data_IF_162022700605
#
_entry.id   IF_162022700605
#
_cell.length_a   1.000
_cell.length_b   1.000
_cell.length_c   1.000
_cell.angle_alpha   90.00
_cell.angle_beta   90.00
_cell.angle_gamma   90.00
#
_symmetry.space_group_name_H-M   'P 1'
#
loop_
_entity.id
_entity.type
_entity.pdbx_description
1 polymer ?
#
# COMPACT_ATOMS: atom_id res chain seq x y z
N UNK A 1 -34.29 -19.22 -15.48
CA UNK A 1 -34.68 -17.23 -15.13
C UNK A 1 -33.83 -16.54 -15.64
N UNK A 2 -35.01 -15.70 -16.58
CA UNK A 2 -34.18 -15.14 -17.82
C UNK A 2 -33.40 -13.94 -17.37
N UNK A 3 -31.89 -14.27 -18.12
CA UNK A 3 -31.17 -13.12 -17.81
C UNK A 3 -31.68 -11.92 -18.86
N UNK A 4 -32.08 -10.92 -17.80
CA UNK A 4 -32.68 -9.63 -18.32
C UNK A 4 -30.98 -8.77 -19.15
N UNK A 5 -30.98 -8.97 -20.28
CA UNK A 5 -29.69 -7.67 -21.11
C UNK A 5 -29.82 -6.71 -20.97
N UNK A 6 -30.24 -6.08 -20.02
CA UNK A 6 -30.17 -4.15 -19.75
C UNK A 6 -29.32 -3.84 -18.81
N UNK A 7 -28.01 -4.52 -18.43
CA UNK A 7 -27.24 -4.04 -17.20
C UNK A 7 -25.90 -4.75 -17.74
N UNK A 8 -25.21 -3.70 -18.86
CA UNK A 8 -24.10 -3.66 -18.93
C UNK A 8 -22.82 -3.18 -18.78
N UNK A 9 -23.25 -2.81 -17.57
CA UNK A 9 -22.57 -1.36 -16.63
C UNK A 9 -21.78 -1.90 -15.59
N UNK A 10 -21.38 -3.44 -15.31
CA UNK A 10 -20.61 -3.99 -14.39
C UNK A 10 -19.29 -4.12 -14.46
N UNK A 11 -19.06 -2.42 -13.48
CA UNK A 11 -17.38 -2.26 -13.83
C UNK A 11 -16.49 -3.39 -13.31
N UNK A 12 -15.54 -3.88 -14.32
CA UNK A 12 -14.97 -4.89 -13.97
C UNK A 12 -13.78 -4.20 -13.75
N UNK A 13 -13.19 -4.31 -12.75
CA UNK A 13 -11.44 -3.77 -12.53
C UNK A 13 -10.65 -4.96 -12.43
N UNK A 14 -9.91 -5.39 -13.27
CA UNK A 14 -8.69 -6.19 -13.18
C UNK A 14 -7.61 -5.43 -12.73
N UNK A 15 -7.57 -5.17 -11.67
CA UNK A 15 -6.73 -4.39 -11.12
C UNK A 15 -6.02 -5.29 -9.88
N UNK A 16 -4.95 -5.89 -9.74
CA UNK A 16 -4.78 -6.61 -8.65
C UNK A 16 -4.56 -6.02 -7.01
N UNK A 17 -5.42 -7.07 -6.36
CA UNK A 17 -5.91 -6.65 -5.23
C UNK A 17 -5.17 -5.72 -4.13
N UNK A 18 -4.81 -5.02 -3.87
CA UNK A 18 -4.42 -3.70 -3.24
C UNK A 18 -5.33 -2.97 -2.25
N UNK A 19 -4.78 -3.06 -1.15
CA UNK A 19 -6.13 -2.12 -0.27
C UNK A 19 -6.57 -1.09 -0.72
N UNK A 20 -6.17 -0.47 -1.65
CA UNK A 20 -6.84 1.08 -2.18
C UNK A 20 -7.91 0.77 -2.79
N UNK A 21 -8.30 -0.47 -3.12
CA UNK A 21 -9.59 -0.96 -3.92
C UNK A 21 -10.98 -0.25 -3.24
N UNK A 22 -11.06 0.32 -2.27
CA UNK A 22 -12.39 1.35 -2.46
C UNK A 22 -12.66 2.14 -2.06
N UNK A 23 -11.32 2.88 -1.94
CA UNK A 23 -10.92 4.55 -2.91
C UNK A 23 -10.93 4.67 -4.46
N UNK A 24 -10.29 3.61 -5.04
CA UNK A 24 -10.55 3.51 -6.57
C UNK A 24 -12.21 3.14 -6.75
N UNK A 25 -12.96 2.44 -6.34
CA UNK A 25 -14.22 1.87 -6.64
C UNK A 25 -15.05 3.19 -6.45
N UNK A 26 -14.76 3.95 -5.57
CA UNK A 26 -15.76 5.30 -5.51
C UNK A 26 -15.37 5.74 -6.50
N UNK A 27 -14.60 6.34 -6.94
CA UNK A 27 -13.51 7.48 -7.87
C UNK A 27 -14.34 6.65 -9.22
N UNK A 28 -14.27 5.85 -9.59
CA UNK A 28 -14.88 4.77 -10.87
C UNK A 28 -16.83 4.97 -10.88
N UNK A 29 -17.20 4.72 -9.53
CA UNK A 29 -18.55 4.93 -9.28
C UNK A 29 -19.29 6.35 -9.83
N UNK A 30 -18.46 7.35 -8.90
CA UNK A 30 -19.13 8.70 -9.17
C UNK A 30 -18.56 9.12 -11.04
N UNK A 31 -17.73 8.34 -11.53
CA UNK A 31 -17.98 8.98 -12.94
C UNK A 31 -19.08 8.00 -13.46
N UNK A 32 -19.38 6.50 -13.40
CA UNK A 32 -20.24 5.84 -13.85
C UNK A 32 -21.63 6.23 -13.55
N UNK A 33 -22.31 7.19 -12.28
CA UNK A 33 -23.34 8.03 -11.54
C UNK A 33 -23.46 9.13 -13.04
N UNK A 34 -22.54 10.02 -12.55
CA UNK A 34 -22.20 11.24 -13.47
C UNK A 34 -22.65 10.96 -14.71
N UNK A 35 -22.55 9.72 -15.53
CA UNK A 35 -22.57 9.17 -17.25
C UNK A 35 -24.66 9.10 -16.77
N UNK A 36 -24.53 8.15 -16.12
CA UNK A 36 -26.10 7.68 -15.56
C UNK A 36 -26.79 8.89 -15.89
N UNK A 37 -26.46 9.77 -14.71
CA UNK A 37 -27.24 11.05 -14.30
C UNK A 37 -27.63 12.14 -15.63
N UNK A 38 -26.70 11.73 -16.69
CA UNK A 38 -26.88 12.51 -18.00
C UNK A 38 -27.80 11.89 -18.53
N UNK A 39 -27.24 10.32 -18.92
CA UNK A 39 -27.77 9.66 -19.82
C UNK A 39 -29.79 10.00 -20.15
N UNK A 40 -29.94 9.71 -18.37
CA UNK A 40 -31.67 9.47 -17.86
C UNK A 40 -31.86 11.19 -17.47
N UNK A 41 -31.01 11.68 -17.98
CA UNK A 41 -31.90 13.37 -17.50
C UNK A 41 -31.91 13.60 -16.15
N UNK A 42 -31.39 13.29 -15.03
CA UNK A 42 -32.27 13.05 -13.93
C UNK A 42 -31.31 14.48 -13.58
N UNK A 43 -32.78 14.87 -12.94
CA UNK A 43 -32.17 16.73 -12.33
C UNK A 43 -32.20 16.40 -10.49
N UNK A 44 -30.87 16.28 -10.26
CA UNK A 44 -30.35 15.78 -8.74
C UNK A 44 -30.17 16.78 -8.32
N UNK A 45 -30.72 18.45 -9.04
CA UNK A 45 -31.39 19.48 -7.76
C UNK A 45 -32.46 19.75 -7.27
N UNK A 46 -33.38 18.83 -7.60
CA UNK A 46 -34.96 18.54 -7.76
C UNK A 46 -35.03 18.49 -6.12
N UNK A 47 -36.03 18.83 -5.56
CA UNK A 47 -36.48 18.85 -4.19
C UNK A 47 -37.23 17.83 -4.08
N UNK A 48 -37.57 16.79 -4.95
CA UNK A 48 -37.66 15.01 -4.82
C UNK A 48 -36.64 14.34 -5.00
N UNK A 49 -36.86 13.23 -4.02
CA UNK A 49 -35.66 12.63 -4.02
C UNK A 49 -35.31 11.30 -5.68
N UNK A 50 -34.55 11.24 -5.91
CA UNK A 50 -33.96 10.73 -6.97
C UNK A 50 -33.32 9.26 -6.54
N UNK A 51 -34.42 7.90 -6.93
CA UNK A 51 -34.08 6.84 -7.05
C UNK A 51 -32.88 6.27 -8.22
N UNK A 52 -31.42 5.70 -7.59
CA UNK A 52 -30.70 5.54 -8.38
C UNK A 52 -30.65 4.42 -8.46
N UNK A 53 -29.53 3.38 -9.12
CA UNK A 53 -29.12 1.88 -8.88
C UNK A 53 -28.34 1.76 -7.73
N UNK A 54 -28.10 0.81 -6.69
CA UNK A 54 -27.49 0.30 -6.10
C UNK A 54 -26.23 -0.21 -6.89
N UNK A 55 -25.00 0.27 -6.17
CA UNK A 55 -23.62 0.07 -7.06
C UNK A 55 -23.11 -1.08 -6.28
N UNK A 56 -22.57 -2.30 -7.09
CA UNK A 56 -21.88 -3.12 -6.84
C UNK A 56 -20.68 -3.14 -7.07
N UNK A 57 -19.27 -2.75 -6.38
CA UNK A 57 -18.11 -3.39 -6.87
C UNK A 57 -18.00 -4.39 -6.00
N UNK A 58 -16.93 -5.32 -7.62
CA UNK A 58 -16.36 -6.58 -7.49
C UNK A 58 -14.73 -6.50 -8.14
N UNK A 59 -13.88 -7.06 -7.22
CA UNK A 59 -12.66 -7.04 -7.85
C UNK A 59 -12.40 -8.67 -8.04
N UNK A 60 -12.22 -8.96 -8.79
CA UNK A 60 -11.58 -10.28 -9.23
C UNK A 60 -10.08 -10.16 -9.03
N UNK A 61 -9.65 -11.45 -7.87
CA UNK A 61 -8.58 -11.68 -7.62
C UNK A 61 -7.63 -13.03 -7.63
N UNK A 62 -6.88 -12.58 -8.78
CA UNK A 62 -6.06 -13.71 -9.06
C UNK A 62 -4.40 -13.72 -8.81
N UNK A 63 -3.98 -12.58 -7.84
CA UNK A 63 -2.69 -12.84 -7.24
C UNK A 63 -2.43 -13.98 -6.53
N UNK A 64 -0.81 -13.54 -6.34
CA UNK A 64 -0.14 -14.64 -5.55
C UNK A 64 -0.31 -14.86 -3.93
N UNK A 65 -0.66 -14.18 -3.34
CA UNK A 65 -1.20 -13.93 -1.53
C UNK A 65 -2.38 -15.06 -1.73
N UNK A 66 -2.32 -15.47 -0.35
CA UNK A 66 -3.36 -16.60 -0.23
C UNK A 66 -4.25 -15.58 1.07
N UNK A 67 -5.57 -15.60 0.13
CA UNK A 67 -6.89 -15.06 0.46
C UNK A 67 -8.46 -16.15 0.72
N UNK A 68 -8.81 -15.17 1.61
CA UNK A 68 -10.76 -16.29 1.20
C UNK A 68 -11.05 -16.30 -0.11
N UNK A 69 -12.19 -17.21 -0.49
CA UNK A 69 -13.00 -16.88 -1.35
C UNK A 69 -13.63 -15.38 -1.56
N UNK A 70 -13.87 -14.46 -0.50
CA UNK A 70 -14.52 -13.78 -0.48
C UNK A 70 -13.76 -12.97 0.76
N UNK A 71 -13.08 -11.23 0.41
CA UNK A 71 -12.71 -10.58 1.21
C UNK A 71 -13.80 -9.29 0.67
N UNK A 72 -14.21 -8.70 2.23
CA UNK A 72 -14.79 -6.85 2.04
C UNK A 72 -13.40 -6.19 2.62
N UNK A 73 -13.25 -5.59 1.55
CA UNK A 73 -12.21 -3.97 1.88
C UNK A 73 -13.48 -3.15 2.05
N UNK A 74 -12.68 -1.78 3.09
CA UNK A 74 -14.08 -0.95 3.69
C UNK A 74 -12.77 0.69 3.54
N UNK A 75 -13.46 1.65 2.73
CA UNK A 75 -12.93 2.55 2.59
C UNK A 75 -12.60 3.44 3.47
N UNK A 76 -13.38 3.04 4.93
CA UNK A 76 -12.68 3.88 6.39
C UNK A 76 -11.42 3.68 6.85
N UNK A 77 -11.24 2.08 6.00
CA UNK A 77 -10.24 1.85 6.27
C UNK A 77 -8.64 2.61 6.08
N UNK A 78 -8.82 3.42 5.54
CA UNK A 78 -8.08 4.19 4.69
C UNK A 78 -7.66 5.85 5.27
N UNK A 79 -9.09 5.98 6.02
CA UNK A 79 -9.19 7.54 7.16
C UNK A 79 -8.38 7.87 7.67
N UNK A 80 -7.74 8.67 7.97
CA UNK A 80 -6.43 9.16 9.12
C UNK A 80 -7.08 9.49 10.48
N UNK A 81 -8.23 10.05 10.47
CA UNK A 81 -8.95 10.16 11.82
C UNK A 81 -10.25 9.64 11.71
N UNK A 82 -10.86 8.19 12.36
CA UNK A 82 -11.96 7.80 12.50
C UNK A 82 -13.03 8.82 13.09
N UNK A 83 -13.70 9.35 12.71
CA UNK A 83 -14.37 10.30 13.68
C UNK A 83 -16.10 9.70 13.00
N UNK A 84 -16.77 8.55 13.86
CA UNK A 84 -17.93 7.92 13.30
C UNK A 84 -17.83 6.82 11.95
N UNK A 85 -17.69 5.39 12.76
CA UNK A 85 -17.48 4.41 12.04
C UNK A 85 -19.34 4.34 11.02
N UNK A 86 -19.25 3.66 9.91
CA UNK A 86 -19.41 3.84 9.00
C UNK A 86 -20.99 4.80 8.50
N UNK A 87 -20.94 5.94 8.61
CA UNK A 87 -21.23 7.31 8.06
C UNK A 87 -21.05 7.53 6.71
N UNK A 88 -19.85 6.94 6.41
CA UNK A 88 -19.55 7.35 4.77
C UNK A 88 -18.39 6.02 4.62
N UNK A 89 -19.03 5.29 3.84
CA UNK A 89 -18.67 3.85 3.84
C UNK A 89 -18.89 3.57 2.30
N UNK A 90 -17.59 3.00 1.69
CA UNK A 90 -17.67 2.35 0.17
C UNK A 90 -17.16 0.75 0.11
N UNK A 91 -17.83 -0.23 -0.06
CA UNK A 91 -16.89 -1.12 0.03
C UNK A 91 -16.74 -1.70 -0.97
N UNK A 92 -15.57 -2.51 -1.59
CA UNK A 92 -15.19 -3.55 -2.53
C UNK A 92 -15.20 -4.67 -1.96
N UNK A 93 -16.03 -5.69 -2.71
CA UNK A 93 -16.22 -7.38 -2.52
C UNK A 93 -15.33 -8.03 -3.41
N UNK A 94 -13.78 -8.10 -2.92
CA UNK A 94 -13.24 -9.14 -3.60
C UNK A 94 -13.02 -10.74 -3.69
N UNK A 95 -13.40 -10.94 -4.78
CA UNK A 95 -13.49 -12.69 -5.11
C UNK A 95 -12.00 -13.33 -5.44
N UNK A 96 -11.70 -14.34 -4.93
CA UNK A 96 -10.53 -14.89 -5.24
C UNK A 96 -11.17 -16.16 -6.35
N UNK A 97 -10.62 -15.67 -7.91
CA UNK A 97 -10.68 -16.53 -8.93
C UNK A 97 -9.38 -17.56 -9.10
N UNK A 98 -8.23 -17.54 -8.01
CA UNK A 98 -7.64 -18.71 -8.10
C UNK A 98 -7.92 -19.98 -8.12
N UNK A 99 -7.29 -20.84 -8.92
CA UNK A 99 -7.86 -22.71 -9.25
C UNK A 99 -7.78 -22.99 -7.80
N UNK A 100 -9.40 -23.72 -7.60
CA UNK A 100 -9.83 -24.29 -6.47
C UNK A 100 -10.69 -22.98 -5.65
N UNK A 101 -11.17 -21.98 -6.14
CA UNK A 101 -11.47 -21.08 -5.22
C UNK A 101 -12.56 -20.76 -6.12
N UNK A 102 -13.64 -20.52 -5.29
CA UNK A 102 -14.80 -19.42 -6.07
C UNK A 102 -15.53 -20.46 -7.08
N UNK A 103 -15.37 -21.74 -6.76
CA UNK A 103 -15.84 -22.44 -8.37
C UNK A 103 -17.59 -22.40 -8.30
N UNK A 104 -18.69 -22.21 -7.84
CA UNK A 104 -19.84 -21.70 -8.20
C UNK A 104 -19.91 -20.80 -8.79
N UNK A 105 -19.12 -19.79 -8.51
CA UNK A 105 -19.01 -18.62 -9.31
C UNK A 105 -18.52 -18.97 -11.20
N UNK A 106 -17.30 -19.58 -10.98
CA UNK A 106 -16.48 -20.03 -12.32
C UNK A 106 -17.73 -21.03 -12.90
N UNK A 107 -18.13 -22.30 -12.22
CA UNK A 107 -19.61 -22.48 -13.00
C UNK A 107 -20.31 -21.98 -13.84
N UNK A 108 -20.77 -20.71 -13.32
CA UNK A 108 -21.89 -19.70 -14.37
C UNK A 108 -21.47 -18.74 -15.04
N UNK A 109 -19.87 -18.74 -15.28
CA UNK A 109 -19.16 -17.94 -15.99
C UNK A 109 -18.03 -18.38 -16.91
N UNK A 110 -18.50 -19.07 -18.21
CA UNK A 110 -17.46 -20.23 -18.80
C UNK A 110 -16.16 -19.12 -19.19
N UNK A 111 -16.66 -17.65 -19.85
CA UNK A 111 -15.02 -17.00 -20.19
C UNK A 111 -14.20 -16.50 -18.65
N UNK A 112 -15.19 -16.56 -17.63
CA UNK A 112 -14.07 -15.91 -16.35
C UNK A 112 -13.72 -17.32 -15.71
N UNK A 113 -14.09 -18.86 -16.00
CA UNK A 113 -13.25 -20.46 -16.08
C UNK A 113 -12.50 -20.43 -16.79
N UNK A 114 -12.69 -20.04 -17.94
CA UNK A 114 -11.35 -20.13 -19.10
C UNK A 114 -10.41 -19.21 -18.99
N UNK A 115 -10.65 -18.19 -18.52
CA UNK A 115 -9.66 -17.44 -18.23
C UNK A 115 -8.60 -17.70 -16.93
N UNK A 116 -9.52 -18.44 -16.25
CA UNK A 116 -8.47 -18.61 -14.68
C UNK A 116 -7.70 -19.78 -15.30
N UNK A 117 -8.66 -20.81 -16.28
CA UNK A 117 -7.38 -21.82 -16.57
C UNK A 117 -5.81 -21.34 -17.67
N UNK A 118 -6.57 -20.49 -18.07
CA UNK A 118 -4.98 -19.45 -18.88
C UNK A 118 -3.94 -19.25 -17.93
N UNK A 119 -4.72 -18.46 -17.28
CA UNK A 119 -3.65 -17.68 -16.25
C UNK A 119 -2.77 -18.85 -15.00
N UNK A 120 -3.57 -20.09 -14.52
CA UNK A 120 -3.06 -21.01 -14.23
C UNK A 120 -2.15 -22.09 -14.93
N UNK A 121 -2.54 -22.09 -16.36
CA UNK A 121 -1.62 -23.01 -16.95
C UNK A 121 -0.18 -22.02 -17.41
N UNK A 122 -0.53 -20.77 -17.51
CA UNK A 122 0.71 -19.85 -17.44
C UNK A 122 1.75 -19.97 -15.79
N UNK A 123 1.08 -20.27 -14.98
CA UNK A 123 1.68 -20.32 -13.59
C UNK A 123 2.34 -21.66 -14.00
N UNK A 124 1.77 -22.77 -14.06
CA UNK A 124 2.26 -24.19 -14.45
C UNK A 124 3.51 -23.95 -14.58
N UNK A 125 3.51 -23.44 -15.93
CA UNK A 125 4.67 -23.40 -17.06
C UNK A 125 5.86 -23.03 -16.88
N UNK A 126 5.59 -21.66 -15.95
CA UNK A 126 6.91 -21.02 -15.59
C UNK A 126 7.75 -21.77 -14.39
N UNK A 127 7.31 -23.17 -13.76
CA UNK A 127 7.72 -23.80 -13.30
C UNK A 127 8.43 -24.52 -13.86
N UNK A 128 8.20 -24.95 -15.27
CA UNK A 128 8.79 -26.15 -16.02
C UNK A 128 9.31 -25.36 -17.13
N UNK A 129 9.49 -24.30 -17.87
CA UNK A 129 10.28 -23.98 -18.78
C UNK A 129 11.12 -22.66 -18.07
N UNK A 130 12.57 -22.59 -18.81
CA UNK A 130 13.42 -21.52 -18.16
C UNK A 130 13.25 -19.75 -18.71
N UNK A 131 12.16 -19.80 -19.91
CA UNK A 131 11.65 -18.71 -20.47
C UNK A 131 10.54 -18.21 -20.48
N UNK A 132 9.74 -16.79 -19.92
CA UNK A 132 9.01 -16.76 -19.92
C UNK A 132 8.11 -16.58 -21.00
N UNK A 133 8.80 -16.13 -21.97
CA UNK A 133 8.08 -16.39 -23.45
C UNK A 133 7.30 -17.72 -23.73
N UNK A 134 8.21 -18.79 -23.63
CA UNK A 134 8.45 -19.98 -24.29
C UNK A 134 7.27 -20.77 -22.72
N UNK A 135 7.21 -20.46 -21.72
CA UNK A 135 6.04 -20.43 -20.75
C UNK A 135 4.44 -19.95 -21.24
N UNK A 136 4.61 -18.75 -21.72
CA UNK A 136 3.60 -18.69 -21.82
C UNK A 136 3.13 -18.36 -23.34
N UNK A 137 3.79 -18.89 -24.40
CA UNK A 137 3.69 -19.04 -25.72
C UNK A 137 2.67 -20.55 -25.77
N UNK A 138 3.38 -21.49 -24.54
CA UNK A 138 2.91 -22.84 -24.51
C UNK A 138 1.86 -22.69 -23.96
N UNK A 139 1.32 -22.04 -22.82
CA UNK A 139 0.09 -22.27 -22.49
C UNK A 139 -1.29 -21.40 -23.55
N UNK A 140 -0.57 -20.41 -24.08
CA UNK A 140 -1.70 -20.11 -24.79
C UNK A 140 -1.99 -21.03 -26.42
N UNK A 141 -0.84 -21.54 -26.53
CA UNK A 141 -1.09 -22.80 -27.76
C UNK A 141 -2.07 -23.86 -26.96
N UNK A 142 -1.83 -24.29 -25.91
CA UNK A 142 -2.29 -25.12 -25.16
C UNK A 142 -3.76 -24.83 -25.09
N UNK A 143 -4.12 -23.54 -24.38
CA UNK A 143 -5.41 -23.37 -24.53
C UNK A 143 -6.52 -22.94 -25.71
N UNK A 144 -5.70 -22.84 -27.00
CA UNK A 144 -6.31 -22.69 -28.32
C UNK A 144 -6.81 -23.95 -29.00
N UNK A 145 -5.72 -24.96 -28.33
CA UNK A 145 -5.89 -26.87 -28.68
C UNK A 145 -6.97 -26.64 -27.56
N UNK A 146 -7.80 -26.87 -26.91
CA UNK A 146 -8.11 -27.00 -25.60
C UNK A 146 -9.62 -26.68 -25.75
N UNK A 147 -9.83 -25.65 -26.93
CA UNK A 147 -10.69 -24.62 -26.74
C UNK A 147 -11.35 -24.10 -25.99
N UNK A 148 -9.68 -23.37 -25.31
CA UNK A 148 -10.37 -22.46 -23.80
C UNK A 148 -10.07 -21.00 -23.95
N UNK A 149 -10.77 -20.16 -24.30
CA UNK A 149 -10.93 -18.84 -24.70
C UNK A 149 -10.18 -18.88 -26.54
N UNK A 150 -10.94 -20.20 -26.97
CA UNK A 150 -10.14 -20.19 -28.13
C UNK A 150 -10.62 -18.97 -29.06
N UNK A 151 -11.46 -18.52 -29.67
CA UNK A 151 -12.06 -17.55 -30.23
C UNK A 151 -10.70 -16.06 -30.29
N UNK A 152 -11.11 -15.71 -28.94
CA UNK A 152 -10.43 -14.76 -28.72
C UNK A 152 -8.83 -14.70 -28.92
N UNK A 153 -8.45 -15.45 -27.80
CA UNK A 153 -7.15 -16.18 -28.03
C UNK A 153 -6.44 -16.44 -29.80
N UNK A 154 -7.37 -16.90 -30.62
CA UNK A 154 -6.93 -17.50 -32.31
C UNK A 154 -7.17 -16.10 -32.65
N UNK A 155 -8.07 -14.77 -32.33
CA UNK A 155 -7.76 -13.73 -32.80
C UNK A 155 -7.01 -12.59 -32.48
N UNK A 156 -6.72 -12.50 -31.47
CA UNK A 156 -5.94 -11.40 -30.20
C UNK A 156 -4.05 -12.30 -29.96
N UNK A 157 -4.13 -13.27 -30.56
CA UNK A 157 -2.74 -14.22 -29.91
C UNK A 157 -1.53 -13.56 -29.70
N UNK A 158 -0.89 -12.62 -30.54
CA UNK A 158 0.29 -12.34 -30.71
C UNK A 158 -0.03 -10.62 -29.52
N UNK A 159 -0.97 -9.91 -29.75
CA UNK A 159 -1.42 -8.97 -28.51
C UNK A 159 -1.32 -8.98 -27.35
N UNK A 160 -1.96 -10.97 -26.52
CA UNK A 160 -2.18 -11.53 -25.81
C UNK A 160 -0.57 -11.95 -25.00
N UNK A 161 0.02 -12.29 -25.96
CA UNK A 161 1.61 -12.77 -25.71
C UNK A 161 2.56 -11.59 -25.51
N UNK A 162 2.25 -10.74 -25.93
CA UNK A 162 3.22 -9.50 -26.03
C UNK A 162 2.53 -8.84 -24.75
N UNK A 163 1.56 -8.51 -23.73
CA UNK A 163 0.86 -8.02 -23.17
C UNK A 163 1.54 -8.85 -21.84
N UNK A 164 1.22 -9.70 -21.58
CA UNK A 164 1.62 -10.93 -20.98
C UNK A 164 3.19 -10.87 -20.59
N UNK A 165 3.86 -10.75 -21.61
CA UNK A 165 5.21 -10.14 -21.33
C UNK A 165 5.50 -9.14 -20.77
N UNK A 166 5.23 -8.15 -21.31
CA UNK A 166 5.02 -6.74 -20.89
C UNK A 166 4.65 -6.87 -19.49
N UNK A 167 4.00 -7.35 -19.12
CA UNK A 167 3.41 -7.14 -17.79
C UNK A 167 4.48 -8.12 -16.71
N UNK A 168 4.99 -8.93 -16.73
CA UNK A 168 6.36 -10.00 -16.72
C UNK A 168 7.23 -8.85 -16.45
N UNK A 169 7.91 -8.55 -17.70
CA UNK A 169 9.40 -7.33 -17.35
C UNK A 169 8.80 -5.97 -16.47
N UNK A 170 7.50 -5.80 -16.80
CA UNK A 170 6.83 -4.69 -15.48
C UNK A 170 7.21 -4.79 -14.31
N UNK A 171 6.92 -6.15 -13.88
CA UNK A 171 7.15 -6.40 -12.25
C UNK A 171 8.30 -6.89 -12.09
N UNK A 172 9.02 -7.45 -12.71
CA UNK A 172 10.41 -7.59 -12.52
C UNK A 172 11.35 -6.34 -12.41
N UNK A 173 10.67 -5.01 -13.44
CA UNK A 173 11.78 -3.76 -13.22
C UNK A 173 11.16 -2.90 -11.98
N UNK A 174 10.02 -2.99 -11.49
CA UNK A 174 9.42 -2.95 -10.29
C UNK A 174 10.05 -3.17 -9.38
N UNK A 175 10.15 -4.81 -9.07
CA UNK A 175 11.31 -5.53 -8.42
C UNK A 175 12.13 -4.99 -8.43
N UNK A 176 13.22 -4.72 -9.25
CA UNK A 176 14.32 -3.99 -8.92
C UNK A 176 14.26 -2.55 -8.18
N UNK A 177 13.61 -1.64 -8.89
CA UNK A 177 13.25 -0.15 -8.50
C UNK A 177 13.15 -0.48 -6.83
N UNK A 178 12.01 -1.40 -6.48
CA UNK A 178 11.62 -1.37 -4.66
C UNK A 178 12.43 -2.15 -4.20
N UNK A 179 13.87 -2.92 -4.94
CA UNK A 179 15.21 -3.24 -4.00
C UNK A 179 15.98 -2.21 -3.51
N UNK A 180 16.13 -1.19 -4.72
CA UNK A 180 17.20 -0.13 -4.45
C UNK A 180 16.31 0.90 -4.08
N UNK A 181 15.14 1.30 -3.68
CA UNK A 181 14.42 2.00 -2.92
C UNK A 181 14.52 1.43 -1.29
N UNK A 182 14.36 0.22 -1.32
CA UNK A 182 14.89 -0.17 0.46
C UNK A 182 16.38 0.07 0.62
N UNK A 183 16.81 -0.61 -0.32
CA UNK A 183 18.26 -0.21 -0.16
C UNK A 183 18.77 1.18 0.49
N UNK A 184 18.57 2.31 -0.61
CA UNK A 184 18.59 3.90 -0.24
C UNK A 184 17.98 4.66 1.22
N UNK A 185 16.86 3.79 1.21
CA UNK A 185 15.88 3.74 2.67
C UNK A 185 16.59 3.67 3.96
N UNK A 186 17.10 2.13 3.92
CA UNK A 186 18.10 1.98 4.81
C UNK A 186 19.21 2.48 4.88
N UNK A 187 19.61 2.45 4.02
CA UNK A 187 21.11 3.70 4.28
C UNK A 187 20.98 4.81 4.91
N UNK A 188 19.56 5.57 4.16
CA UNK A 188 19.19 7.26 4.69
C UNK A 188 18.99 7.00 5.87
N UNK A 189 18.29 5.96 6.92
CA UNK A 189 18.14 5.51 7.95
C UNK A 189 19.28 5.06 8.81
N UNK A 190 20.50 4.20 8.25
CA UNK A 190 21.59 4.11 8.90
C UNK A 190 22.04 5.49 9.37
N UNK A 191 22.03 6.62 8.02
CA UNK A 191 23.66 7.50 8.36
C UNK A 191 22.76 8.77 8.91
N UNK A 192 21.07 8.99 9.16
CA UNK A 192 20.22 9.66 9.97
C UNK A 192 20.44 9.15 11.23
N UNK A 193 20.43 7.88 11.69
CA UNK A 193 20.54 7.43 12.77
C UNK A 193 21.93 7.52 13.49
N UNK A 194 23.18 7.36 12.91
CA UNK A 194 24.49 7.68 13.16
C UNK A 194 24.56 9.12 13.30
N UNK A 195 23.94 10.32 12.40
CA UNK A 195 24.33 11.80 12.95
C UNK A 195 23.37 12.01 14.40
N UNK A 196 22.23 11.21 14.36
CA UNK A 196 21.59 11.31 15.43
C UNK A 196 22.07 10.85 17.03
N UNK A 197 22.56 9.93 16.69
CA UNK A 197 23.44 9.14 17.73
C UNK A 197 24.91 9.64 18.11
N UNK A 198 25.53 10.44 17.39
CA UNK A 198 26.62 11.26 17.33
C UNK A 198 26.49 12.65 18.03
N UNK A 199 25.62 13.49 17.52
CA UNK A 199 24.81 14.61 18.14
C UNK A 199 24.12 14.17 19.94
N UNK A 200 23.73 12.89 20.35
CA UNK A 200 23.64 12.84 21.28
C UNK A 200 24.45 12.20 21.90
N UNK A 201 25.58 11.24 21.75
CA UNK A 201 26.88 11.52 22.27
C UNK A 201 27.36 12.42 22.48
N UNK A 202 27.72 13.59 21.67
CA UNK A 202 28.02 14.83 22.14
C UNK A 202 27.37 15.68 23.12
N UNK A 203 25.89 16.05 22.99
CA UNK A 203 25.17 16.14 24.16
C UNK A 203 25.73 15.64 25.57
N UNK A 204 25.56 14.19 25.70
CA UNK A 204 25.73 13.21 26.77
C UNK A 204 27.27 13.64 27.60
N UNK A 205 27.91 13.77 26.65
CA UNK A 205 29.67 14.31 27.20
C UNK A 205 29.35 15.77 27.77
N UNK A 206 28.44 16.17 26.92
CA UNK A 206 28.39 18.00 27.74
C UNK A 206 27.88 18.09 28.70
N UNK A 207 26.92 17.59 29.22
CA UNK A 207 26.15 17.37 30.37
C UNK A 207 27.31 16.27 31.51
N UNK A 208 27.69 15.55 31.39
CA UNK A 208 29.15 15.01 31.99
C UNK A 208 29.70 15.59 32.58
N UNK A 209 30.49 16.42 31.92
CA UNK A 209 31.56 17.74 31.85
C UNK A 209 31.13 18.12 32.30
N UNK A 210 29.82 19.23 32.61
CA UNK A 210 29.45 20.08 33.10
C UNK A 210 29.04 19.71 34.61
N UNK A 211 28.84 18.98 34.70
CA UNK A 211 28.31 18.02 36.31
C UNK A 211 29.50 17.93 37.08
N UNK A 212 30.52 17.47 36.51
CA UNK A 212 31.97 17.58 37.13
C UNK A 212 32.45 18.92 37.11
N UNK A 213 32.32 19.86 36.67
CA UNK A 213 32.65 21.20 36.95
C UNK A 213 32.24 21.69 38.02
N UNK A 214 30.55 21.88 38.07
CA UNK A 214 29.80 21.82 38.91
C UNK A 214 30.17 21.35 40.57
N UNK A 215 30.16 20.66 40.35
CA UNK A 215 31.05 19.51 41.80
C UNK A 215 32.24 20.51 42.22
N UNK A 216 33.19 20.38 40.98
CA UNK A 216 34.15 21.90 41.23
C UNK A 216 33.77 23.01 41.87
N UNK A 217 32.77 23.61 42.23
CA UNK A 217 32.31 24.50 42.46
C UNK A 217 32.85 25.95 40.87
N UNK A 218 32.70 25.73 40.21
CA UNK A 218 32.77 26.71 38.97
C UNK A 218 31.87 27.25 38.17
N UNK A 219 31.58 28.59 38.39
CA UNK A 219 30.42 28.99 37.55
C UNK A 219 30.07 28.72 36.63
N UNK A 220 28.78 29.14 36.33
CA UNK A 220 28.08 28.94 34.46
C UNK A 220 29.43 29.85 33.78
N UNK A 221 29.65 31.03 34.08
CA UNK A 221 30.32 31.68 32.95
C UNK A 221 31.79 30.89 32.99
N UNK A 222 32.02 30.60 34.23
CA UNK A 222 34.01 29.64 33.95
C UNK A 222 33.33 27.90 32.93
N UNK A 223 32.21 27.49 33.18
CA UNK A 223 32.20 26.48 32.28
C UNK A 223 31.84 26.43 30.89
N UNK A 224 31.49 27.94 30.44
CA UNK A 224 30.84 28.11 28.81
C UNK A 224 32.16 28.62 28.19
N UNK A 225 32.41 29.37 29.44
CA UNK A 225 34.19 29.48 28.82
C UNK A 225 35.27 28.27 28.66
N UNK A 226 35.21 27.41 29.59
CA UNK A 226 36.17 26.10 29.49
C UNK A 226 35.79 24.97 28.43
N UNK A 227 34.55 25.04 28.72
CA UNK A 227 33.78 23.94 27.13
C UNK A 227 33.40 24.60 26.08
N UNK A 228 33.94 25.96 25.63
CA UNK A 228 33.57 26.83 24.26
C UNK A 228 32.33 26.46 24.00
N UNK A 229 31.30 26.24 24.90
CA UNK A 229 30.02 25.81 24.62
C UNK A 229 28.83 27.46 25.27
N UNK A 230 27.76 27.72 24.35
CA UNK A 230 27.02 28.87 24.42
C UNK A 230 26.22 28.96 26.40
N UNK A 231 26.05 30.24 26.69
CA UNK A 231 26.02 30.47 28.23
C UNK A 231 24.64 29.90 28.75
N UNK A 232 23.57 30.24 27.31
CA UNK A 232 22.07 29.32 27.31
C UNK A 232 22.03 28.11 27.64
N UNK A 233 22.45 27.65 27.13
CA UNK A 233 22.85 26.14 26.85
C UNK A 233 23.43 25.11 28.31
N UNK A 234 24.38 25.69 28.53
CA UNK A 234 25.03 25.05 30.32
C UNK A 234 24.11 26.05 31.08
N UNK A 235 23.50 26.74 31.03
CA UNK A 235 22.09 27.75 32.18
C UNK A 235 21.08 26.15 31.98
N UNK A 236 20.93 25.96 30.60
CA UNK A 236 19.65 24.77 30.71
C UNK A 236 19.89 23.51 31.81
N UNK A 237 21.51 23.17 31.25
CA UNK A 237 21.67 21.56 32.19
C UNK A 237 22.01 22.11 33.50
N UNK A 238 22.77 22.78 33.67
CA UNK A 238 22.97 23.29 35.26
C UNK A 238 21.55 23.46 35.65
N UNK A 239 20.47 23.81 35.47
CA UNK A 239 19.01 23.65 35.86
C UNK A 239 18.57 22.44 35.99
N UNK A 240 18.82 21.72 35.33
CA UNK A 240 18.48 20.48 35.23
C UNK A 240 18.86 19.57 36.48
N UNK A 241 20.51 19.61 36.79
CA UNK A 241 21.26 18.81 37.62
C UNK A 241 20.60 19.62 38.60
N UNK A 242 21.09 20.80 39.00
CA UNK A 242 20.40 21.41 40.02
C UNK A 242 18.91 21.11 40.85
N UNK A 243 18.08 20.89 40.32
CA UNK A 243 16.55 20.48 40.11
C UNK A 243 16.46 18.85 40.63
N UNK A 244 17.06 18.19 40.34
CA UNK A 244 17.29 16.53 40.55
C UNK A 244 18.38 15.73 41.10
N UNK A 245 19.75 16.55 41.45
CA UNK A 245 20.61 16.51 42.50
C UNK A 245 21.88 16.07 41.18
N UNK A 246 23.37 16.03 42.02
CA UNK A 246 24.49 15.63 41.13
C UNK A 246 24.49 14.37 40.75
N UNK A 247 23.90 13.29 41.39
CA UNK A 247 23.87 12.00 40.82
C UNK A 247 23.22 11.17 39.79
N UNK A 248 22.31 12.51 39.16
CA UNK A 248 21.49 11.86 38.04
C UNK A 248 22.18 11.77 36.84
N UNK A 249 21.59 10.43 36.14
CA UNK A 249 22.27 10.23 34.41
C UNK A 249 22.08 11.21 33.60
N UNK A 250 23.53 11.36 33.18
CA UNK A 250 23.68 12.51 32.01
C UNK A 250 22.01 12.07 30.75
N UNK A 251 22.15 10.37 30.66
CA UNK A 251 20.56 10.82 29.44
C UNK A 251 19.26 10.98 30.15
N UNK A 252 19.36 11.16 31.46
CA UNK A 252 17.97 11.19 32.05
C UNK A 252 17.82 12.49 32.02
N UNK A 253 19.00 13.26 32.22
CA UNK A 253 19.07 14.94 32.09
C UNK A 253 18.89 15.39 30.63
N UNK A 254 19.28 14.69 29.44
CA UNK A 254 19.12 14.86 28.41
C UNK A 254 17.78 14.49 27.50
N UNK A 255 17.37 13.05 28.03
CA UNK A 255 15.89 13.25 27.84
C UNK A 255 14.42 14.55 28.76
N UNK A 256 15.00 14.99 29.95
CA UNK A 256 14.19 16.30 30.42
C UNK A 256 14.75 17.40 29.71
N UNK A 257 15.68 17.46 28.99
CA UNK A 257 16.52 18.63 28.00
C UNK A 257 15.53 18.53 26.54
N UNK A 258 15.52 17.03 26.09
CA UNK A 258 14.48 17.12 24.72
C UNK A 258 12.79 17.21 24.56
N UNK A 259 12.74 16.49 25.94
CA UNK A 259 11.26 16.21 26.12
C UNK A 259 10.17 17.45 26.85
N UNK A 260 11.22 18.70 26.68
CA UNK A 260 10.30 20.08 26.88
C UNK A 260 10.57 21.32 25.79
#
# INVERSE_FOLDING_TARGET
MGINRKYKDRIFCMLFGYPNMPLRGILYSARLFSKYIKANKLNIYSEKLIKIPTPQYYVLYNGKRKIKDKVILRLSDAFSALQNEGQFEWTATVLNINKGHNEELLSKCQILKEYVILIDRINENQKKYDSVEEAVENAVSYCIKNNILQDFLTEHKAEVIMSLLTEYDEEETMGYVRRDAYRDGEKAGIEQGLKQGLKQGEMLMLISMVNKKMQKGKSIEEIAEDLEEDRETIEKIVKVIEENGHDINAEKVYEMIKGK
#
